data_IF_906556738611
#
_entry.id   IF_906556738611
#
_cell.length_a   1.000
_cell.length_b   1.000
_cell.length_c   1.000
_cell.angle_alpha   90.00
_cell.angle_beta   90.00
_cell.angle_gamma   90.00
#
_symmetry.space_group_name_H-M   'P 1'
#
loop_
_entity.id
_entity.type
_entity.pdbx_description
1 polymer ?
#
# COMPACT_ATOMS: atom_id res chain seq x y z
N UNK A 1 -59.95 -49.46 20.46
CA UNK A 1 -59.04 -48.45 20.60
C UNK A 1 -58.64 -48.45 19.14
N UNK A 2 -59.40 -47.49 18.45
CA UNK A 2 -59.16 -45.95 18.38
C UNK A 2 -58.13 -45.92 16.72
N UNK A 3 -58.80 -45.79 15.58
CA UNK A 3 -58.41 -45.42 14.29
C UNK A 3 -58.53 -43.84 14.45
N UNK A 4 -57.18 -43.28 13.78
CA UNK A 4 -56.94 -42.06 13.85
C UNK A 4 -56.85 -41.26 12.29
N UNK A 5 -58.22 -40.85 11.35
CA UNK A 5 -57.66 -40.32 10.48
C UNK A 5 -57.50 -39.04 10.69
N UNK A 6 -56.40 -38.47 9.59
CA UNK A 6 -56.55 -36.89 9.88
C UNK A 6 -55.91 -36.49 8.34
N UNK A 7 -56.84 -35.80 7.72
CA UNK A 7 -56.76 -35.15 6.12
C UNK A 7 -55.39 -34.27 5.90
N UNK A 8 -54.66 -34.19 5.17
CA UNK A 8 -53.98 -32.84 4.60
C UNK A 8 -54.59 -32.15 4.07
N UNK A 9 -55.05 -30.41 4.87
CA UNK A 9 -55.61 -29.59 4.53
C UNK A 9 -54.18 -28.84 3.87
N UNK A 10 -54.22 -28.73 2.35
CA UNK A 10 -53.25 -27.66 1.70
C UNK A 10 -53.79 -26.13 2.27
N UNK A 11 -53.33 -25.65 2.72
CA UNK A 11 -53.71 -23.85 3.11
C UNK A 11 -52.57 -23.19 2.63
N UNK A 12 -52.66 -22.98 1.26
CA UNK A 12 -51.65 -21.71 0.76
C UNK A 12 -52.00 -20.55 1.60
N UNK A 13 -50.69 -20.35 1.94
CA UNK A 13 -51.17 -19.12 3.08
C UNK A 13 -49.86 -18.12 2.51
N UNK A 14 -49.95 -17.09 1.50
CA UNK A 14 -49.43 -15.57 1.37
C UNK A 14 -47.98 -15.57 1.70
N UNK A 15 -47.16 -15.56 0.70
CA UNK A 15 -45.68 -15.13 0.25
C UNK A 15 -46.18 -13.65 1.20
N UNK A 16 -45.42 -13.28 1.97
CA UNK A 16 -44.84 -12.14 2.89
C UNK A 16 -43.98 -11.25 1.82
N UNK A 17 -44.34 -10.39 1.52
CA UNK A 17 -43.17 -9.88 0.28
C UNK A 17 -42.07 -9.30 1.60
N UNK A 18 -40.83 -9.99 1.60
CA UNK A 18 -39.26 -9.63 1.91
C UNK A 18 -39.44 -7.82 1.53
N UNK A 19 -39.11 -7.73 2.96
CA UNK A 19 -38.62 -5.91 3.19
C UNK A 19 -37.31 -6.31 2.25
N UNK A 20 -37.12 -5.99 0.60
CA UNK A 20 -36.18 -5.73 -0.18
C UNK A 20 -35.22 -4.11 0.63
N UNK A 21 -34.10 -5.08 1.14
CA UNK A 21 -33.17 -4.06 1.79
C UNK A 21 -32.39 -3.43 0.20
N UNK A 22 -32.86 -2.60 0.27
CA UNK A 22 -32.22 -1.51 -0.57
C UNK A 22 -31.03 -1.06 -0.15
N UNK A 23 -29.86 -2.28 -1.06
CA UNK A 23 -28.48 -2.32 -0.72
C UNK A 23 -27.90 -0.32 -1.12
N UNK A 24 -27.91 0.32 -0.23
CA UNK A 24 -26.95 1.42 -1.18
C UNK A 24 -25.68 0.98 -0.98
N UNK A 25 -25.43 0.02 -2.07
CA UNK A 25 -24.04 -0.14 -2.52
C UNK A 25 -23.58 1.30 -3.31
N UNK A 26 -24.15 2.68 -2.31
CA UNK A 26 -22.95 3.44 -2.41
C UNK A 26 -21.64 2.70 -1.61
N UNK A 27 -20.77 2.18 -2.47
CA UNK A 27 -19.50 1.91 -2.16
C UNK A 27 -18.32 3.37 -1.44
N UNK A 28 -18.68 3.49 -0.60
CA UNK A 28 -17.67 4.47 -0.18
C UNK A 28 -16.01 4.21 -0.16
N UNK A 29 -15.75 4.30 -1.78
CA UNK A 29 -14.22 3.89 -1.58
C UNK A 29 -13.82 5.08 -1.06
N UNK A 30 -12.99 5.01 0.56
CA UNK A 30 -12.28 5.64 0.34
C UNK A 30 -11.62 6.62 -0.65
N UNK A 31 -12.06 8.50 -0.27
CA UNK A 31 -11.12 9.04 -1.50
C UNK A 31 -10.18 9.29 -1.53
N UNK A 32 -9.14 8.29 -1.45
CA UNK A 32 -7.58 8.49 -1.13
C UNK A 32 -7.26 9.45 -2.15
N UNK A 33 -7.35 10.37 -1.87
CA UNK A 33 -6.49 11.45 -3.04
C UNK A 33 -5.57 10.81 -3.23
N UNK A 34 -4.86 10.34 -4.78
CA UNK A 34 -4.15 10.34 -5.29
C UNK A 34 -2.57 11.03 -4.78
N UNK A 35 -1.87 11.02 -4.12
CA UNK A 35 -0.98 11.38 -3.88
C UNK A 35 0.06 11.68 -5.30
N UNK A 36 -0.02 13.23 -5.90
CA UNK A 36 0.53 13.52 -6.82
C UNK A 36 1.45 14.54 -5.83
N UNK A 37 2.44 13.57 -5.42
CA UNK A 37 3.49 13.97 -4.41
C UNK A 37 4.62 15.04 -5.02
N UNK A 38 4.78 16.15 -5.11
CA UNK A 38 5.45 17.00 -5.72
C UNK A 38 6.64 17.76 -4.72
N UNK A 39 7.14 16.42 -4.44
CA UNK A 39 8.25 16.48 -3.69
C UNK A 39 9.34 16.60 -3.85
N UNK A 40 9.23 17.66 -5.09
CA UNK A 40 10.28 18.62 -5.97
C UNK A 40 10.81 19.85 -4.58
N UNK A 41 11.68 20.05 -4.27
CA UNK A 41 12.00 21.25 -2.96
C UNK A 41 11.57 20.56 -1.88
N UNK A 42 10.96 19.80 -1.48
CA UNK A 42 10.31 19.24 0.26
C UNK A 42 11.46 18.76 0.64
N UNK A 43 11.86 19.34 1.53
CA UNK A 43 13.23 18.80 2.83
C UNK A 43 13.38 17.63 3.15
N UNK A 44 14.11 16.55 2.91
CA UNK A 44 14.23 15.04 2.75
C UNK A 44 15.42 15.05 4.32
N UNK A 45 15.22 13.20 4.12
CA UNK A 45 16.84 12.57 5.14
C UNK A 45 16.74 11.78 4.01
N UNK A 46 18.30 11.70 3.99
CA UNK A 46 18.68 10.23 3.55
C UNK A 46 18.35 8.89 4.34
N UNK A 47 17.29 7.69 3.76
CA UNK A 47 17.66 6.71 4.70
C UNK A 47 18.65 5.72 4.14
N UNK A 48 18.92 5.33 2.96
CA UNK A 48 20.00 4.65 3.02
C UNK A 48 20.16 4.82 0.78
N UNK A 49 20.98 4.47 0.30
CA UNK A 49 21.81 4.11 -0.86
C UNK A 49 21.96 2.88 -1.27
N UNK A 50 21.84 2.26 -2.59
CA UNK A 50 22.42 1.33 -3.06
C UNK A 50 22.86 1.58 -4.72
N UNK A 51 24.05 1.06 -5.10
CA UNK A 51 24.72 1.20 -6.08
C UNK A 51 24.04 0.03 -7.12
N UNK A 52 23.52 0.01 -8.46
CA UNK A 52 22.98 -0.87 -9.01
C UNK A 52 24.26 -1.07 -9.92
N UNK A 53 23.54 -2.50 -10.70
CA UNK A 53 24.62 -3.10 -11.61
C UNK A 53 24.20 -1.81 -12.94
N UNK A 54 25.27 -1.84 -14.02
CA UNK A 54 24.89 -1.00 -15.05
C UNK A 54 24.50 -1.02 -16.11
N UNK A 55 24.14 -2.43 -16.08
CA UNK A 55 23.32 -3.23 -16.95
C UNK A 55 22.28 -3.43 -16.41
N UNK A 56 21.72 -3.25 -15.44
CA UNK A 56 20.80 -2.95 -14.58
C UNK A 56 19.48 -2.97 -15.73
N UNK A 57 18.34 -3.54 -16.08
CA UNK A 57 16.60 -3.33 -16.37
C UNK A 57 16.14 -2.14 -15.45
N UNK A 58 16.16 -1.14 -15.50
CA UNK A 58 15.57 -0.12 -14.30
C UNK A 58 14.20 -0.17 -14.07
N UNK A 59 13.10 -0.37 -15.28
CA UNK A 59 11.68 -0.94 -15.07
C UNK A 59 11.64 -1.97 -14.57
N UNK A 60 12.06 -3.13 -14.93
CA UNK A 60 12.08 -4.70 -14.08
C UNK A 60 12.43 -4.34 -12.58
N UNK A 61 13.45 -3.71 -12.35
CA UNK A 61 14.22 -3.25 -11.10
C UNK A 61 12.70 -2.23 -10.40
N UNK A 62 12.59 -1.40 -10.36
CA UNK A 62 11.29 -0.61 -10.18
C UNK A 62 10.15 -1.18 -9.81
N UNK A 63 9.43 -2.14 -10.95
CA UNK A 63 8.49 -2.47 -10.77
C UNK A 63 8.14 -3.58 -9.51
N UNK A 64 9.74 -4.43 -9.70
CA UNK A 64 10.01 -5.72 -8.43
C UNK A 64 10.18 -4.83 -6.66
N UNK A 65 10.43 -3.96 -7.28
CA UNK A 65 10.82 -3.11 -5.90
C UNK A 65 8.81 -2.57 -5.30
N UNK A 66 8.45 -2.39 -6.45
CA UNK A 66 6.99 -1.24 -6.32
C UNK A 66 5.85 -2.96 -5.80
N UNK A 67 6.41 -3.75 -6.44
CA UNK A 67 5.29 -5.44 -5.86
C UNK A 67 5.76 -5.36 -4.68
N UNK A 68 7.29 -5.47 -4.29
CA UNK A 68 7.62 -5.84 -3.30
C UNK A 68 6.67 -4.99 -1.57
N UNK A 69 7.10 -3.27 -2.40
CA UNK A 69 6.57 -2.82 -1.72
C UNK A 69 5.00 -2.88 -1.12
N UNK A 70 4.24 -3.09 -2.17
CA UNK A 70 2.62 -3.36 -2.14
C UNK A 70 2.58 -4.74 -1.24
N UNK A 71 3.43 -5.90 -1.47
CA UNK A 71 3.74 -6.75 -0.33
C UNK A 71 3.47 -6.56 0.94
N UNK A 72 3.99 -5.68 1.67
CA UNK A 72 4.33 -4.94 2.70
C UNK A 72 2.89 -4.82 3.45
N UNK A 73 1.97 -4.08 2.24
CA UNK A 73 0.64 -3.57 2.77
C UNK A 73 -0.13 -4.83 3.07
N UNK A 74 -0.35 -5.70 1.67
CA UNK A 74 -1.45 -6.56 1.09
C UNK A 74 -0.51 -7.71 1.54
N UNK A 75 -0.76 -9.27 2.17
CA UNK A 75 -1.25 -10.10 2.34
C UNK A 75 0.23 -10.74 1.81
N UNK A 76 1.27 -10.45 2.67
CA UNK A 76 2.25 -11.14 2.60
C UNK A 76 3.59 -10.93 3.51
N UNK A 77 3.81 -10.07 4.42
CA UNK A 77 4.26 -10.67 5.06
C UNK A 77 3.44 -9.93 6.50
N UNK A 78 2.49 -9.48 6.82
CA UNK A 78 1.26 -9.56 7.68
C UNK A 78 2.41 -8.50 8.77
N UNK A 79 3.18 -7.83 8.23
CA UNK A 79 4.03 -6.57 9.33
C UNK A 79 2.84 -5.77 9.75
N UNK A 80 3.51 -5.55 11.49
CA UNK A 80 2.37 -4.96 12.39
C UNK A 80 2.55 -3.36 11.79
N UNK A 81 1.76 -2.73 11.27
CA UNK A 81 2.02 -1.15 10.92
C UNK A 81 1.18 -0.51 11.63
N UNK A 82 1.39 0.15 12.45
CA UNK A 82 0.73 1.16 13.03
C UNK A 82 -0.35 1.99 11.69
N UNK A 83 0.30 2.53 11.53
CA UNK A 83 -0.53 3.51 10.27
C UNK A 83 -0.52 2.60 9.01
N UNK A 84 -2.11 2.66 8.23
CA UNK A 84 -2.33 2.41 7.02
C UNK A 84 -1.50 3.36 6.09
N UNK A 85 -1.04 2.20 4.89
CA UNK A 85 0.17 2.47 4.09
C UNK A 85 -0.77 2.57 2.74
N UNK A 86 0.26 3.63 1.70
CA UNK A 86 -0.46 3.66 0.07
C UNK A 86 0.98 3.70 -0.23
N UNK A 87 0.95 2.71 -1.25
CA UNK A 87 1.59 2.57 -2.30
C UNK A 87 1.67 2.76 -3.80
N UNK A 88 2.77 4.08 -4.24
CA UNK A 88 2.16 4.35 -5.81
C UNK A 88 3.57 4.27 -6.24
N UNK A 89 3.64 3.27 -7.64
CA UNK A 89 4.78 3.34 -8.72
C UNK A 89 5.30 4.65 -9.25
N UNK A 90 6.44 5.06 -9.44
CA UNK A 90 7.13 6.16 -9.97
C UNK A 90 7.39 5.18 -11.18
N UNK A 91 8.45 5.94 -11.73
CA UNK A 91 9.06 5.91 -13.19
C UNK A 91 10.19 5.64 -13.11
N UNK A 92 11.00 5.69 -11.69
CA UNK A 92 11.94 4.99 -11.44
C UNK A 92 11.83 4.73 -10.08
N UNK A 93 10.74 3.86 -9.92
CA UNK A 93 10.74 3.16 -8.44
C UNK A 93 9.49 3.47 -7.55
N UNK A 94 9.37 3.82 -6.59
CA UNK A 94 8.17 3.79 -5.76
C UNK A 94 7.99 4.76 -4.66
N UNK A 95 6.54 5.40 -4.23
CA UNK A 95 6.31 6.26 -3.47
C UNK A 95 5.73 5.24 -2.32
N UNK A 96 5.71 5.26 -0.96
CA UNK A 96 5.14 4.69 0.28
C UNK A 96 5.20 6.28 1.11
N UNK A 97 3.56 6.13 1.26
CA UNK A 97 2.84 6.93 2.18
C UNK A 97 2.33 6.37 3.44
N UNK A 98 2.73 7.20 4.99
CA UNK A 98 2.06 6.76 6.08
C UNK A 98 0.84 7.53 5.97
N UNK A 99 -0.12 7.17 6.10
CA UNK A 99 -1.21 7.73 6.34
C UNK A 99 -1.90 7.86 7.55
N UNK A 100 -2.25 9.01 8.25
CA UNK A 100 -3.51 8.88 9.78
C UNK A 100 -4.99 9.49 9.21
N UNK A 101 -5.86 8.86 9.51
CA UNK A 101 -6.65 9.75 9.81
C UNK A 101 -6.86 11.24 9.60
N UNK A 102 -7.80 12.03 9.05
CA UNK A 102 -7.92 13.30 8.91
C UNK A 102 -8.83 13.65 10.70
N UNK A 103 -8.33 14.29 11.41
CA UNK A 103 -9.30 14.87 12.47
C UNK A 103 -10.46 15.47 11.94
N UNK A 104 -10.14 16.76 10.76
CA UNK A 104 -11.38 17.50 10.55
C UNK A 104 -11.99 17.02 9.25
N UNK A 105 -12.32 15.69 8.90
CA UNK A 105 -12.85 15.08 7.77
C UNK A 105 -12.77 13.35 7.89
N UNK A 106 -13.92 13.16 8.85
CA UNK A 106 -14.24 11.87 9.06
C UNK A 106 -14.03 11.04 7.52
N UNK A 107 -13.08 9.98 7.54
CA UNK A 107 -13.38 8.69 6.43
C UNK A 107 -12.02 9.54 5.59
N UNK A 108 -11.60 10.38 6.03
CA UNK A 108 -10.34 10.86 4.88
C UNK A 108 -9.05 10.69 5.59
N UNK A 109 -7.79 10.52 4.80
CA UNK A 109 -6.23 9.92 4.98
C UNK A 109 -5.78 10.98 4.50
N UNK A 110 -4.73 11.48 5.61
CA UNK A 110 -3.72 12.86 4.96
C UNK A 110 -2.02 11.62 5.31
N UNK A 111 -1.51 12.18 4.20
CA UNK A 111 0.19 11.73 4.49
C UNK A 111 0.62 11.92 5.54
N UNK A 112 1.49 11.74 6.27
CA UNK A 112 2.70 12.42 7.65
C UNK A 112 3.55 12.07 7.38
N UNK A 113 3.67 11.38 6.19
CA UNK A 113 5.36 10.92 5.72
C UNK A 113 5.14 10.29 4.47
N UNK A 114 6.13 10.31 4.12
CA UNK A 114 6.26 9.44 2.86
C UNK A 114 8.16 8.94 2.34
N UNK A 115 8.16 7.51 2.42
CA UNK A 115 9.59 7.10 1.82
C UNK A 115 9.16 7.14 0.36
N UNK A 116 10.33 7.52 -0.50
CA UNK A 116 10.62 7.86 -1.83
C UNK A 116 11.83 6.71 -2.04
N UNK A 117 11.64 5.72 -3.05
CA UNK A 117 12.38 4.66 -3.75
C UNK A 117 12.77 5.37 -4.85
N UNK A 118 13.78 6.29 -5.53
CA UNK A 118 14.47 6.28 -6.70
C UNK A 118 15.35 6.28 -7.33
N UNK A 119 15.32 5.43 -8.54
CA UNK A 119 16.63 5.19 -9.17
C UNK A 119 16.81 6.66 -10.14
N UNK A 120 18.49 7.47 -9.78
CA UNK A 120 18.86 8.40 -10.76
C UNK A 120 20.30 8.09 -10.96
N UNK A 121 20.53 8.19 -12.29
CA UNK A 121 21.80 8.29 -12.97
C UNK A 121 23.07 9.31 -12.64
N UNK A 122 23.55 9.29 -12.15
CA UNK A 122 24.75 10.09 -11.68
C UNK A 122 25.79 10.01 -13.34
N UNK A 123 26.91 11.18 -12.97
CA UNK A 123 28.14 11.82 -14.60
C UNK A 123 28.36 10.47 -15.05
N UNK A 124 28.73 9.47 -13.90
CA UNK A 124 29.48 8.55 -14.18
C UNK A 124 28.74 7.28 -14.85
N UNK A 125 27.89 7.59 -15.39
CA UNK A 125 27.24 6.33 -15.96
C UNK A 125 26.05 5.26 -15.00
N UNK A 126 26.60 5.75 -13.38
CA UNK A 126 26.20 4.73 -12.28
C UNK A 126 24.48 5.18 -11.85
N UNK A 127 23.92 3.88 -11.93
CA UNK A 127 22.63 4.03 -11.34
C UNK A 127 23.02 3.98 -10.07
N UNK A 128 22.12 4.70 -8.96
CA UNK A 128 21.87 4.54 -7.90
C UNK A 128 20.47 4.68 -7.76
N UNK A 129 20.42 3.76 -7.11
CA UNK A 129 18.82 4.18 -5.58
C UNK A 129 19.08 4.64 -5.05
N UNK A 130 18.26 5.64 -4.55
CA UNK A 130 17.98 6.50 -3.45
C UNK A 130 17.19 6.19 -2.63
N UNK A 131 16.62 6.21 -1.24
CA UNK A 131 15.99 5.87 -0.60
C UNK A 131 15.76 7.39 0.24
N UNK A 132 15.13 7.63 0.40
CA UNK A 132 14.79 9.47 0.88
C UNK A 132 13.44 9.29 1.60
N UNK A 133 13.50 9.38 2.76
CA UNK A 133 12.32 10.00 3.99
C UNK A 133 11.89 12.16 3.69
N UNK A 134 10.97 11.66 3.60
CA UNK A 134 9.74 13.24 3.81
C UNK A 134 9.34 13.12 4.94
N UNK A 135 8.75 14.59 5.68
CA UNK A 135 7.57 14.44 6.62
C UNK A 135 7.73 13.83 7.80
N UNK A 136 7.02 13.29 8.79
CA UNK A 136 7.23 12.54 9.99
C UNK A 136 8.21 11.38 9.58
N UNK A 137 8.60 11.23 8.79
CA UNK A 137 9.48 9.66 7.74
C UNK A 137 11.04 10.83 8.66
N UNK A 138 11.45 11.95 8.83
CA UNK A 138 12.90 12.54 9.07
C UNK A 138 12.86 12.47 10.34
N UNK A 139 11.82 12.83 11.47
CA UNK A 139 12.06 12.57 13.04
C UNK A 139 12.06 10.92 13.29
N UNK A 140 13.44 10.80 14.01
CA UNK A 140 13.49 9.56 14.27
C UNK A 140 12.59 8.82 15.43
N UNK A 141 12.90 7.74 15.08
CA UNK A 141 11.06 6.54 16.04
C UNK A 141 9.73 7.59 15.94
N UNK A 142 9.02 8.59 15.05
CA UNK A 142 8.55 9.30 15.32
C UNK A 142 7.40 8.44 14.35
N UNK A 143 7.92 7.83 13.42
CA UNK A 143 6.91 6.59 12.91
C UNK A 143 7.70 5.73 13.33
N UNK A 144 6.75 4.45 13.85
CA UNK A 144 7.43 3.26 14.32
C UNK A 144 7.81 2.36 13.11
N UNK A 145 6.93 2.46 12.24
CA UNK A 145 6.85 1.57 10.88
C UNK A 145 7.78 1.78 9.96
N UNK A 146 8.53 3.29 9.70
CA UNK A 146 9.39 3.29 8.96
C UNK A 146 11.34 2.45 9.45
N UNK A 147 11.46 2.31 10.99
CA UNK A 147 12.63 0.96 10.80
C UNK A 147 12.05 -0.21 10.40
N UNK A 148 10.64 -0.59 10.65
CA UNK A 148 10.19 -1.76 10.36
C UNK A 148 10.30 -2.27 8.42
N UNK A 149 10.25 -0.60 7.90
CA UNK A 149 9.95 -1.19 6.21
C UNK A 149 11.35 -1.23 6.05
N UNK A 150 12.64 -0.33 6.92
CA UNK A 150 13.89 -0.20 6.55
C UNK A 150 14.81 -1.17 6.65
N UNK A 151 14.00 -2.49 7.56
CA UNK A 151 14.64 -3.49 8.13
C UNK A 151 14.44 -4.47 7.09
N UNK A 152 13.43 -4.69 5.86
CA UNK A 152 13.36 -6.04 4.76
C UNK A 152 13.40 -5.17 3.63
N UNK A 153 13.66 -3.97 3.49
CA UNK A 153 14.60 -3.31 2.34
C UNK A 153 15.90 -3.92 2.20
N UNK A 154 17.03 -4.19 2.37
CA UNK A 154 17.78 -4.83 1.52
C UNK A 154 18.10 -5.70 1.20
N UNK A 155 16.83 -6.68 1.69
CA UNK A 155 16.49 -8.26 0.91
C UNK A 155 15.79 -7.81 -0.28
N UNK A 156 14.60 -7.04 -0.38
CA UNK A 156 13.88 -6.77 -1.52
C UNK A 156 14.95 -6.25 -2.54
N UNK A 157 15.72 -5.38 -2.16
CA UNK A 157 16.79 -4.48 -3.69
C UNK A 157 17.69 -6.09 -3.74
N UNK A 158 18.18 -6.78 -3.05
CA UNK A 158 19.19 -7.80 -3.44
C UNK A 158 18.01 -8.43 -4.61
N UNK A 159 16.70 -9.48 -4.12
CA UNK A 159 15.94 -9.59 -5.05
C UNK A 159 15.38 -9.04 -6.32
N UNK A 160 15.42 -7.67 -6.42
CA UNK A 160 14.76 -6.77 -7.16
C UNK A 160 16.20 -6.93 -8.35
N UNK A 161 17.19 -6.54 -7.92
CA UNK A 161 18.24 -6.82 -8.61
C UNK A 161 18.47 -7.95 -9.49
N UNK A 162 18.77 -9.23 -8.57
CA UNK A 162 18.63 -10.82 -9.47
C UNK A 162 17.45 -10.59 -10.22
N UNK A 163 16.47 -10.03 -10.33
CA UNK A 163 15.29 -10.50 -11.87
C UNK A 163 15.63 -9.71 -12.53
N UNK A 164 16.15 -8.28 -12.28
CA UNK A 164 16.20 -7.53 -12.86
C UNK A 164 17.68 -7.25 -14.08
N UNK A 165 18.50 -8.52 -13.85
CA UNK A 165 19.66 -8.43 -14.80
C UNK A 165 18.87 -9.12 -15.81
N UNK A 166 20.00 -8.77 -17.25
CA UNK A 166 19.76 -9.80 -17.74
C UNK A 166 20.06 -11.30 -18.42
#
# INVERSE_FOLDING_TARGET
MFASTTRVLTTESRVHPTRRWKSNNATRVAKIKASSSNLEGAESVQLGTAKLPADINVETFSSSLFQWATTLTTSGQNMPFVLPQKVDKTETGFEMDFLKSNPNDPGSFVSVGTIEAKVEEIDDGSKILFLRGYGDVKVPKKLVDVPIVMQTMPNAIKRAITVSMP
#
